data_IF_579962607032
#
_entry.id   IF_579962607032
#
_cell.length_a   1.000
_cell.length_b   1.000
_cell.length_c   1.000
_cell.angle_alpha   90.00
_cell.angle_beta   90.00
_cell.angle_gamma   90.00
#
_symmetry.space_group_name_H-M   'P 1'
#
loop_
_entity.id
_entity.type
_entity.pdbx_description
1 polymer ?
#
# COMPACT_ATOMS: atom_id res chain seq x y z
N UNK A 1 -5.34 -11.57 9.06
CA UNK A 1 -5.44 -11.79 8.04
C UNK A 1 -5.62 -12.86 7.02
N UNK A 2 -6.84 -13.02 6.39
CA UNK A 2 -7.25 -14.09 4.97
C UNK A 2 -6.35 -14.19 3.78
N UNK A 3 -5.94 -15.58 3.30
CA UNK A 3 -5.37 -15.60 2.22
C UNK A 3 -6.31 -14.58 0.58
N UNK A 4 -7.32 -14.14 0.34
CA UNK A 4 -8.58 -13.25 -0.37
C UNK A 4 -7.66 -12.28 -0.07
N UNK A 5 -7.89 -11.79 1.26
CA UNK A 5 -7.34 -9.62 1.46
C UNK A 5 -5.84 -9.83 0.86
N UNK A 6 -4.87 -11.48 1.52
CA UNK A 6 -3.63 -10.76 0.78
C UNK A 6 -3.51 -10.63 -0.35
N UNK A 7 -3.78 -11.80 -1.33
CA UNK A 7 -4.37 -11.79 -2.77
C UNK A 7 -4.93 -9.73 -3.23
N UNK A 8 -6.32 -9.39 -2.71
CA UNK A 8 -6.23 -8.06 -2.72
C UNK A 8 -5.59 -7.23 -2.86
N UNK A 9 -4.80 -7.08 -1.71
CA UNK A 9 -4.27 -6.26 -1.62
C UNK A 9 -2.85 -6.01 -2.11
N UNK A 10 -1.85 -7.18 -3.10
CA UNK A 10 -1.13 -7.26 -4.12
C UNK A 10 -1.81 -6.78 -5.37
N UNK A 11 -2.72 -7.39 -5.87
CA UNK A 11 -3.69 -7.09 -7.23
C UNK A 11 -4.08 -5.58 -7.40
N UNK A 12 -4.78 -4.71 -5.88
CA UNK A 12 -4.59 -3.34 -5.59
C UNK A 12 -3.11 -2.88 -5.91
N UNK A 13 -2.22 -3.02 -5.44
CA UNK A 13 -0.65 -2.24 -5.77
C UNK A 13 -0.14 -2.58 -7.03
N UNK A 14 -0.51 -4.09 -8.01
CA UNK A 14 -0.21 -4.37 -9.06
C UNK A 14 -0.75 -3.12 -10.10
N UNK A 15 -1.98 -2.98 -9.46
CA UNK A 15 -2.74 -1.79 -10.54
C UNK A 15 -2.42 -0.55 -10.59
N UNK A 16 -2.11 -0.36 -9.08
CA UNK A 16 -1.13 0.55 -8.79
C UNK A 16 -0.63 0.68 -9.81
N UNK A 17 1.13 0.22 -9.55
CA UNK A 17 2.10 -0.12 -10.11
C UNK A 17 2.17 -0.13 -11.69
N UNK A 18 0.71 -1.03 -12.13
CA UNK A 18 0.59 -0.36 -13.94
C UNK A 18 0.10 1.20 -14.41
N UNK A 19 -0.45 1.63 -13.67
CA UNK A 19 -1.16 3.08 -13.51
C UNK A 19 0.56 3.91 -13.63
N UNK A 20 1.08 4.03 -12.57
CA UNK A 20 2.70 4.93 -12.11
C UNK A 20 3.29 4.68 -13.45
N UNK A 21 3.60 3.21 -14.02
CA UNK A 21 4.23 3.06 -15.28
C UNK A 21 3.04 3.88 -16.58
N UNK A 22 1.97 3.32 -16.70
CA UNK A 22 1.60 3.84 -18.18
C UNK A 22 1.34 5.59 -18.15
N UNK A 23 1.63 5.72 -16.63
CA UNK A 23 1.84 7.36 -16.91
C UNK A 23 3.13 8.18 -16.31
N UNK A 24 3.89 7.18 -16.41
CA UNK A 24 5.79 7.62 -16.22
C UNK A 24 6.05 8.07 -15.01
N UNK A 25 4.90 8.17 -13.87
CA UNK A 25 5.22 8.85 -12.47
C UNK A 25 6.54 8.33 -11.76
N UNK A 26 7.02 8.75 -11.23
CA UNK A 26 8.20 8.47 -10.24
C UNK A 26 8.16 7.55 -9.23
N UNK A 27 8.56 6.43 -9.53
CA UNK A 27 8.38 5.21 -8.35
C UNK A 27 9.20 5.75 -7.32
N UNK A 28 8.78 6.11 -6.04
CA UNK A 28 9.65 6.77 -4.97
C UNK A 28 8.75 6.18 -4.09
N UNK A 29 9.37 6.50 -2.51
CA UNK A 29 9.00 5.71 -1.30
C UNK A 29 7.58 7.05 -1.06
N UNK A 30 8.16 8.12 -1.35
CA UNK A 30 6.56 9.31 -0.96
C UNK A 30 5.47 8.70 -1.83
N UNK A 31 5.75 8.67 -2.54
CA UNK A 31 4.43 7.87 -3.44
C UNK A 31 3.80 6.54 -3.30
N UNK A 32 5.07 6.03 -2.82
CA UNK A 32 4.39 4.40 -2.34
C UNK A 32 3.31 5.01 -0.92
N UNK A 33 3.95 5.92 0.16
CA UNK A 33 3.78 5.93 1.20
C UNK A 33 2.33 6.84 1.12
N UNK A 34 2.13 7.60 0.51
CA UNK A 34 0.50 8.06 0.21
C UNK A 34 -0.14 7.60 -0.31
N UNK A 35 0.32 6.29 -1.54
CA UNK A 35 -0.92 5.24 -2.14
C UNK A 35 -1.01 4.46 -0.45
N UNK A 36 -0.05 4.14 0.10
CA UNK A 36 0.05 2.82 1.35
C UNK A 36 -0.79 3.11 2.25
N UNK A 37 -1.15 4.72 2.81
CA UNK A 37 -1.43 5.24 3.77
C UNK A 37 -2.77 4.85 3.60
N UNK A 38 -3.28 6.00 2.60
CA UNK A 38 -4.45 5.96 2.06
C UNK A 38 -5.38 4.61 1.67
N UNK A 39 -4.91 3.40 1.13
CA UNK A 39 -5.01 2.28 0.96
C UNK A 39 -5.73 1.58 2.03
N UNK A 40 -4.65 1.48 3.26
CA UNK A 40 -5.01 1.15 3.92
C UNK A 40 -6.07 1.47 5.19
N UNK A 41 -5.86 3.14 5.33
CA UNK A 41 -7.26 3.61 5.80
C UNK A 41 -8.16 2.98 5.15
N UNK A 42 -8.26 3.46 3.69
CA UNK A 42 -9.49 2.67 3.25
C UNK A 42 -10.82 1.47 3.34
N UNK A 43 -9.22 0.65 3.41
CA UNK A 43 -9.65 -0.74 3.47
C UNK A 43 -10.34 -0.89 5.15
N UNK A 44 -10.00 -0.70 6.01
CA UNK A 44 -10.20 0.01 7.54
C UNK A 44 -11.46 0.76 7.64
N UNK A 45 -11.65 1.61 7.06
CA UNK A 45 -12.55 2.32 6.95
C UNK A 45 -13.77 1.65 6.32
N UNK A 46 -13.98 0.60 5.10
CA UNK A 46 -14.67 -0.04 4.05
C UNK A 46 -15.09 -0.98 4.98
N UNK A 47 -13.90 -1.18 6.01
CA UNK A 47 -14.29 -3.02 6.56
C UNK A 47 -13.87 -4.10 5.76
N UNK A 48 -12.95 -3.84 5.19
CA UNK A 48 -12.54 -4.67 4.11
C UNK A 48 -11.35 -5.63 4.71
N UNK A 49 -10.56 -4.71 6.15
CA UNK A 49 -9.43 -5.24 6.97
C UNK A 49 -9.76 -4.95 8.35
N UNK A 50 -9.47 -5.37 9.54
CA UNK A 50 -10.05 -4.94 10.69
C UNK A 50 -8.85 -4.19 11.25
N UNK A 51 -9.09 -3.38 12.27
CA UNK A 51 -8.15 -2.61 12.91
C UNK A 51 -6.75 -3.08 13.51
N UNK A 52 -6.56 -4.41 13.82
CA UNK A 52 -5.64 -5.17 14.20
C UNK A 52 -4.97 -6.03 12.71
N UNK A 53 -5.33 -5.54 11.75
CA UNK A 53 -4.35 -5.98 10.67
C UNK A 53 -4.03 -4.75 9.87
N UNK A 54 -4.32 -3.65 9.84
CA UNK A 54 -3.69 -2.12 9.43
C UNK A 54 -2.07 -2.55 9.31
N UNK A 55 -1.53 -2.86 10.37
CA UNK A 55 -0.12 -3.14 10.41
C UNK A 55 0.45 -4.55 9.25
N UNK A 56 -0.07 -5.10 9.21
CA UNK A 56 0.64 -6.48 8.60
C UNK A 56 -0.46 -6.37 7.05
N UNK A 57 -0.96 -5.54 6.66
CA UNK A 57 -1.36 -4.83 5.20
C UNK A 57 -0.36 -3.84 4.95
N UNK A 58 0.21 -2.66 5.71
CA UNK A 58 1.24 -1.91 5.90
C UNK A 58 2.25 -2.77 5.31
N UNK A 59 2.78 -3.76 6.22
CA UNK A 59 4.20 -3.70 6.14
C UNK A 59 3.98 -5.33 4.45
N UNK A 60 2.68 -5.75 4.25
CA UNK A 60 2.84 -6.59 3.28
C UNK A 60 3.43 -5.78 1.59
N UNK A 61 2.52 -4.37 1.69
CA UNK A 61 2.80 -3.26 0.97
C UNK A 61 4.00 -2.91 0.69
N UNK A 62 4.59 -2.58 2.47
CA UNK A 62 6.25 -2.40 2.02
C UNK A 62 7.00 -2.95 1.47
N UNK A 63 6.83 -4.60 1.68
CA UNK A 63 7.47 -5.66 1.52
C UNK A 63 7.41 -5.82 -0.31
N UNK A 64 6.15 -5.56 -0.65
CA UNK A 64 5.91 -5.67 -2.39
C UNK A 64 6.41 -4.27 -3.09
N UNK A 65 6.50 -3.73 -2.60
CA UNK A 65 7.39 -2.18 -2.50
C UNK A 65 9.16 -2.50 -3.04
N UNK A 66 9.29 -2.89 -1.92
CA UNK A 66 10.75 -2.94 -1.67
C UNK A 66 11.42 -3.99 -2.77
N UNK A 67 10.36 -4.97 -2.81
CA UNK A 67 10.65 -6.26 -3.87
C UNK A 67 10.90 -5.50 -5.32
N UNK A 68 10.05 -4.68 -5.57
CA UNK A 68 10.01 -3.93 -7.09
C UNK A 68 11.28 -2.63 -6.77
N UNK A 69 11.88 -2.36 -5.79
CA UNK A 69 13.08 -1.64 -6.22
C UNK A 69 14.22 -2.66 -5.84
N UNK A 70 14.52 -3.32 -5.69
CA UNK A 70 15.39 -4.70 -5.60
C UNK A 70 16.24 -4.92 -4.35
N UNK A 71 15.02 -5.27 -3.05
CA UNK A 71 15.19 -5.56 -1.53
C UNK A 71 16.01 -4.57 -1.23
N UNK A 72 16.10 -3.49 -1.49
CA UNK A 72 17.08 -2.44 -0.52
C UNK A 72 16.86 -1.84 0.53
N UNK A 73 15.53 -1.78 1.15
CA UNK A 73 15.25 -1.84 2.22
C UNK A 73 15.24 -2.60 3.56
N UNK A 74 16.21 -2.70 4.66
CA UNK A 74 15.79 -4.18 5.65
C UNK A 74 14.55 -3.99 6.07
N UNK A 75 14.49 -5.36 7.02
CA UNK A 75 13.19 -5.11 7.55
C UNK A 75 13.15 -4.53 8.58
N UNK A 76 14.30 -4.34 8.96
CA UNK A 76 13.73 -2.97 10.40
C UNK A 76 12.85 -1.70 9.78
N UNK A 77 13.98 -1.51 8.97
CA UNK A 77 13.00 -0.29 8.63
C UNK A 77 11.66 -0.52 7.78
N UNK A 78 11.46 -1.27 7.03
CA UNK A 78 10.23 -1.90 6.54
C UNK A 78 9.12 -1.99 7.80
N UNK A 79 9.19 -2.62 8.82
CA UNK A 79 8.83 -2.63 9.61
C UNK A 79 8.73 -0.82 10.74
N UNK A 80 9.83 0.22 10.68
CA UNK A 80 9.34 1.58 10.94
C UNK A 80 8.53 2.05 9.73
N UNK A 81 8.65 2.11 8.13
CA UNK A 81 7.67 2.41 7.32
C UNK A 81 6.25 1.98 7.41
N UNK A 82 5.81 0.51 7.69
CA UNK A 82 4.80 -0.06 8.25
C UNK A 82 4.18 0.81 9.26
N UNK A 83 4.40 1.19 10.49
CA UNK A 83 4.54 2.05 11.77
C UNK A 83 3.96 3.57 10.95
N UNK A 84 4.75 4.13 10.24
CA UNK A 84 4.51 5.45 9.74
C UNK A 84 3.02 5.72 8.74
N UNK A 85 2.97 4.38 8.37
CA UNK A 85 1.82 4.31 7.62
C UNK A 85 0.47 4.73 8.20
N UNK A 86 0.92 3.26 9.14
CA UNK A 86 -0.71 3.32 10.09
C UNK A 86 -0.87 4.58 10.92
N UNK A 87 0.40 5.35 11.41
CA UNK A 87 -0.15 6.56 12.24
C UNK A 87 -0.90 7.48 11.51
N UNK A 88 -0.79 7.64 10.40
CA UNK A 88 -0.91 8.74 9.57
C UNK A 88 -2.77 7.91 9.03
N UNK A 89 -3.79 8.84 9.32
CA UNK A 89 -5.67 8.50 8.90
C UNK A 89 -5.75 8.79 7.83
N UNK A 90 -5.01 9.54 6.97
CA UNK A 90 -5.15 10.51 5.56
C UNK A 90 -5.83 9.32 4.54
N UNK A 91 -6.51 9.62 3.56
CA UNK A 91 -7.30 9.06 2.47
C UNK A 91 -7.40 10.40 1.15
N UNK A 92 -6.37 9.92 0.17
CA UNK A 92 -5.67 10.84 -1.04
C UNK A 92 -7.09 10.03 -1.62
N UNK A 93 -8.00 10.39 -1.62
CA UNK A 93 -9.16 9.20 -2.90
C UNK A 93 -8.51 9.61 -4.42
N UNK A 94 -7.74 10.36 -4.48
CA UNK A 94 -7.17 10.68 -6.22
C UNK A 94 -6.11 9.31 -6.65
N UNK A 95 -5.28 9.43 -5.65
CA UNK A 95 -4.12 8.28 -5.54
C UNK A 95 -4.95 6.73 -5.60
N UNK A 96 -6.15 6.77 -5.47
CA UNK A 96 -6.89 5.46 -5.31
C UNK A 96 -8.01 4.93 -6.53
N UNK A 97 -8.33 5.93 -6.78
CA UNK A 97 -9.69 6.50 -8.25
C UNK A 97 -9.02 5.03 -9.17
N UNK A 98 -7.50 5.62 -9.64
CA UNK A 98 -7.08 4.37 -10.61
C UNK A 98 -7.30 3.10 -10.38
N UNK A 99 -7.30 2.75 -9.33
CA UNK A 99 -7.12 1.27 -9.00
C UNK A 99 -8.66 0.44 -8.85
N UNK A 100 -9.61 1.32 -8.42
CA UNK A 100 -10.71 0.73 -8.01
C UNK A 100 -12.30 1.33 -9.63
N UNK A 101 -11.18 2.11 -10.58
CA UNK A 101 -11.97 2.63 -11.60
C UNK A 101 -12.01 1.72 -12.82
N UNK A 102 -11.21 0.44 -12.39
CA UNK A 102 -11.19 -0.83 -13.52
C UNK A 102 -12.28 -1.68 -13.83
#
# INVERSE_FOLDING_TARGET
MTVQQKEMIVQDFEKYMQYTSQYKLPFTLERFATFATSLVNFYAGSNLISTGERKETALLLSRSFNAGIGNRITHEDLDQIADLIISDSTIDYSILSPIFSS
#
